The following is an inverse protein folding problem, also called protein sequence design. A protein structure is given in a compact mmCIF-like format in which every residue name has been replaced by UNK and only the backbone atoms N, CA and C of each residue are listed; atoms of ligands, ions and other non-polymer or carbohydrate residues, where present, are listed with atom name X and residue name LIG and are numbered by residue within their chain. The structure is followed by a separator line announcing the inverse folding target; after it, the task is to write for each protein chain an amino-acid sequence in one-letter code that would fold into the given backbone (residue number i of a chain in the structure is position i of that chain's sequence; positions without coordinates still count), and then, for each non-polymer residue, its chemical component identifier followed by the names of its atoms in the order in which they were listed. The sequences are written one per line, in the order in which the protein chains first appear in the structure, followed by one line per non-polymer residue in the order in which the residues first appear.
data_IF_774404754303
#
_entry.id   IF_774404754303
#
_cell.length_a   1.000
_cell.length_b   1.000
_cell.length_c   1.000
_cell.angle_alpha   90.00
_cell.angle_beta   90.00
_cell.angle_gamma   90.00
#
_symmetry.space_group_name_H-M   'P 1'
#
loop_
_entity.id
_entity.type
_entity.pdbx_description
1 polymer ?
#
# COMPACT_ATOMS: atom_id res chain seq x y z
N UNK A 1 -20.93 -10.96 4.75
CA UNK A 1 -20.43 -10.39 5.75
C UNK A 1 -20.34 -8.74 5.47
N UNK A 2 -20.68 -7.87 6.43
CA UNK A 2 -21.27 -6.65 5.52
C UNK A 2 -19.98 -5.67 6.97
N UNK A 3 -19.40 -4.95 6.35
CA UNK A 3 -18.50 -3.83 6.92
C UNK A 3 -19.22 -2.26 7.79
N UNK A 4 -18.91 -1.40 8.18
CA UNK A 4 -19.39 -0.14 8.10
C UNK A 4 -18.13 0.82 8.11
N UNK A 5 -18.01 1.62 7.41
CA UNK A 5 -17.26 2.70 7.32
C UNK A 5 -16.56 3.30 8.63
N UNK A 6 -17.62 3.39 9.53
CA UNK A 6 -17.40 3.23 11.09
C UNK A 6 -16.65 2.63 11.77
N UNK A 7 -16.51 1.83 11.91
CA UNK A 7 -15.92 0.79 12.50
C UNK A 7 -14.03 0.82 11.59
N UNK A 8 -13.37 1.30 10.99
CA UNK A 8 -12.34 2.14 10.05
C UNK A 8 -12.02 3.06 10.39
N UNK A 9 -10.34 3.52 11.35
CA UNK A 9 -9.99 4.25 11.91
C UNK A 9 -9.73 5.43 10.00
N UNK A 10 -9.95 6.82 10.29
CA UNK A 10 -10.09 7.66 9.26
C UNK A 10 -8.87 7.91 9.33
N UNK A 11 -7.76 8.16 8.43
CA UNK A 11 -6.47 9.06 8.23
C UNK A 11 -6.62 9.92 6.87
N UNK A 12 -5.42 10.81 6.74
CA UNK A 12 -5.75 11.92 5.61
C UNK A 12 -3.92 11.20 5.33
N UNK A 13 -4.40 11.14 3.71
CA UNK A 13 -2.71 10.87 2.72
C UNK A 13 -3.16 11.16 2.10
N UNK A 14 -2.27 11.86 1.53
CA UNK A 14 -1.68 12.81 0.09
C UNK A 14 -3.44 13.38 -0.04
N UNK A 15 -4.02 14.34 1.11
CA UNK A 15 -4.88 14.87 0.95
C UNK A 15 -6.26 14.31 0.52
N UNK A 16 -6.11 12.72 0.34
CA UNK A 16 -7.20 12.22 0.34
C UNK A 16 -7.56 11.48 1.93
N UNK A 17 -8.98 10.93 1.92
CA UNK A 17 -9.49 10.37 3.16
C UNK A 17 -9.38 8.58 2.52
N UNK A 18 -8.70 8.45 3.58
CA UNK A 18 -8.13 6.63 3.54
C UNK A 18 -9.15 6.09 4.97
N UNK A 19 -9.55 5.08 4.43
CA UNK A 19 -10.16 4.14 5.61
C UNK A 19 -8.66 3.27 6.08
N UNK A 20 -7.61 3.09 7.29
CA UNK A 20 -7.08 2.20 7.56
C UNK A 20 -7.39 0.68 8.43
N UNK A 21 -7.27 0.32 7.71
CA UNK A 21 -7.93 -1.40 7.84
C UNK A 21 -7.20 -2.17 8.62
N UNK A 22 -7.61 -3.04 9.93
CA UNK A 22 -7.18 -3.94 11.05
C UNK A 22 -6.89 -5.23 10.54
N UNK A 23 -6.64 -5.58 10.69
CA UNK A 23 -5.82 -7.25 10.34
C UNK A 23 -7.05 -8.02 10.53
N UNK A 24 -8.19 -7.77 11.09
CA UNK A 24 -9.53 -8.78 11.34
C UNK A 24 -10.53 -7.96 9.89
N UNK A 25 -10.39 -6.48 9.11
CA UNK A 25 -11.15 -5.99 8.64
C UNK A 25 -10.14 -6.74 7.06
N UNK A 26 -9.16 -6.81 7.09
CA UNK A 26 -8.16 -7.63 6.04
C UNK A 26 -8.51 -8.71 5.52
N UNK A 27 -8.88 -9.28 6.61
CA UNK A 27 -9.12 -10.52 6.48
C UNK A 27 -10.28 -10.79 6.10
N UNK A 28 -11.13 -10.36 6.64
CA UNK A 28 -12.79 -10.29 6.28
C UNK A 28 -12.99 -9.76 5.03
N UNK A 29 -12.28 -8.54 4.14
CA UNK A 29 -12.21 -8.23 2.83
C UNK A 29 -11.46 -9.22 1.97
N UNK A 30 -10.69 -9.79 2.51
CA UNK A 30 -10.01 -11.15 1.95
C UNK A 30 -11.24 -11.94 1.55
N UNK A 31 -11.74 -12.33 2.43
CA UNK A 31 -13.35 -13.49 2.27
C UNK A 31 -14.24 -12.77 1.52
N UNK A 32 -14.08 -11.51 0.90
CA UNK A 32 -15.06 -11.12 0.18
C UNK A 32 -16.03 -10.07 0.97
N UNK A 33 -16.27 -9.32 2.05
CA UNK A 33 -16.66 -8.46 2.90
C UNK A 33 -17.12 -7.30 2.38
N UNK A 34 -18.28 -6.90 2.01
CA UNK A 34 -18.67 -5.52 1.53
C UNK A 34 -18.73 -4.40 2.43
N UNK A 35 -18.33 -3.26 2.20
CA UNK A 35 -18.11 -1.86 2.96
C UNK A 35 -19.24 -1.05 2.25
N UNK A 36 -20.54 -0.54 3.08
CA UNK A 36 -21.41 -0.22 2.78
C UNK A 36 -22.61 -0.35 1.27
N UNK A 37 -22.13 -2.06 1.76
CA UNK A 37 -22.85 -2.30 -0.04
C UNK A 37 -21.93 -2.33 -0.82
N UNK A 38 -20.61 -1.69 -0.85
CA UNK A 38 -19.94 -1.63 -2.28
C UNK A 38 -18.52 -2.78 -1.89
N UNK A 39 -18.53 -3.53 -2.78
CA UNK A 39 -17.21 -4.38 -2.78
C UNK A 39 -15.90 -3.76 -2.91
N UNK A 40 -15.09 -4.31 -2.45
CA UNK A 40 -13.21 -3.94 -2.22
C UNK A 40 -13.18 -4.33 -3.64
N UNK A 41 -12.30 -3.79 -4.95
CA UNK A 41 -11.88 -3.69 -5.98
C UNK A 41 -10.23 -4.42 -5.47
N UNK A 42 -10.06 -5.63 -6.78
CA UNK A 42 -8.28 -5.75 -6.33
C UNK A 42 -8.20 -6.35 -5.68
N UNK A 43 -9.26 -7.50 -4.68
CA UNK A 43 -9.20 -8.76 -3.78
C UNK A 43 -8.01 -9.85 -3.78
N UNK A 44 -7.79 -9.92 -5.19
CA UNK A 44 -6.59 -10.83 -5.43
C UNK A 44 -5.37 -10.81 -4.89
N UNK A 45 -5.08 -9.18 -4.86
CA UNK A 45 -3.95 -8.25 -4.77
C UNK A 45 -3.84 -8.31 -3.09
N UNK A 46 -5.26 -8.13 -2.21
CA UNK A 46 -5.30 -8.28 -0.83
C UNK A 46 -5.13 -9.46 -0.20
N UNK A 47 -5.23 -10.45 -0.91
CA UNK A 47 -5.02 -11.85 -0.47
C UNK A 47 -3.63 -12.19 -0.85
N UNK A 48 -2.80 -11.74 -1.53
CA UNK A 48 -1.68 -12.04 -2.04
C UNK A 48 -0.53 -11.52 -0.85
N UNK A 49 -1.08 -10.35 -0.28
CA UNK A 49 -0.24 -9.54 0.43
C UNK A 49 -0.31 -9.48 1.70
N UNK A 50 -1.83 -10.13 2.18
CA UNK A 50 -2.35 -10.11 3.92
C UNK A 50 -1.17 -10.81 4.67
N UNK A 51 -0.61 -11.56 4.63
CA UNK A 51 0.33 -12.81 5.50
C UNK A 51 1.99 -11.26 5.74
N UNK A 52 2.17 -11.00 4.40
CA UNK A 52 3.19 -10.14 4.44
C UNK A 52 3.00 -8.40 5.33
N UNK A 53 2.10 -8.28 5.06
CA UNK A 53 1.43 -7.10 6.29
C UNK A 53 0.87 -7.20 7.48
N UNK A 54 1.28 -8.39 8.08
CA UNK A 54 0.84 -9.19 9.35
C UNK A 54 2.29 -8.98 10.80
N UNK A 55 3.06 -8.58 9.86
CA UNK A 55 4.51 -8.83 11.02
C UNK A 55 5.68 -8.28 10.11
N UNK A 56 5.40 -6.91 9.46
CA UNK A 56 6.79 -6.30 9.21
C UNK A 56 7.04 -4.87 9.82
N UNK A 57 8.34 -4.48 10.07
CA UNK A 57 8.34 -3.43 10.99
C UNK A 57 9.22 -2.78 9.64
N UNK A 58 9.17 -1.15 9.22
CA UNK A 58 7.44 -0.30 10.20
C UNK A 58 6.79 -1.41 9.39
N UNK A 59 5.27 -0.86 9.95
CA UNK A 59 4.34 -1.27 9.93
C UNK A 59 3.62 -0.76 8.70
N UNK A 60 2.84 -1.81 7.77
CA UNK A 60 2.21 -1.74 6.52
C UNK A 60 1.21 -2.49 6.78
N UNK A 61 -0.17 -1.13 6.35
CA UNK A 61 -1.71 -0.99 6.46
C UNK A 61 -2.51 -1.09 5.35
N UNK A 62 -3.39 -1.80 5.09
CA UNK A 62 -4.38 -2.19 4.14
C UNK A 62 -5.01 -0.85 4.43
N UNK A 63 -4.76 0.05 3.65
CA UNK A 63 -5.93 1.45 3.46
C UNK A 63 -6.75 1.45 2.46
N UNK A 64 -8.10 1.71 2.48
CA UNK A 64 -9.20 1.53 1.03
C UNK A 64 -9.63 3.38 0.99
N UNK A 65 -9.55 3.59 0.14
CA UNK A 65 -10.07 4.97 -0.67
C UNK A 65 -11.25 5.12 -1.70
N UNK A 66 -12.06 5.82 -1.59
CA UNK A 66 -12.93 5.98 -3.00
C UNK A 66 -12.99 6.99 -3.86
N UNK A 67 -12.00 7.22 -4.41
CA UNK A 67 -11.57 8.33 -5.27
C UNK A 67 -12.30 8.49 -6.74
N UNK A 68 -12.26 9.75 -6.76
CA UNK A 68 -12.81 9.68 -8.43
C UNK A 68 -11.72 9.51 -9.42
N UNK A 69 -12.46 8.95 -10.48
CA UNK A 69 -13.36 8.68 -11.35
C UNK A 69 -14.41 7.53 -10.88
N UNK A 70 -13.47 6.68 -10.19
CA UNK A 70 -14.40 5.03 -9.62
C UNK A 70 -15.44 4.76 -8.78
N UNK A 71 -16.35 5.35 -9.15
CA UNK A 71 -17.85 5.44 -8.36
C UNK A 71 -18.38 4.21 -8.77
N UNK A 72 -17.38 2.89 -7.77
CA UNK A 72 -18.34 2.27 -8.01
C UNK A 72 -17.99 0.76 -6.62
N UNK A 73 -16.31 1.32 -6.29
CA UNK A 73 -15.95 0.27 -5.04
C UNK A 73 -15.01 0.77 -4.26
N UNK A 74 -14.48 -0.22 -3.49
CA UNK A 74 -13.37 0.53 -3.02
C UNK A 74 -12.18 -0.07 -3.01
N UNK A 75 -11.15 0.92 -3.38
CA UNK A 75 -9.70 0.72 -3.71
C UNK A 75 -8.76 0.65 -2.89
N UNK A 76 -7.92 -0.85 -2.69
CA UNK A 76 -6.95 -1.09 -1.86
C UNK A 76 -5.68 -0.16 -2.29
N UNK A 77 -5.44 0.48 -1.05
CA UNK A 77 -4.07 1.28 -1.34
C UNK A 77 -2.83 0.49 -0.24
N UNK A 78 -1.76 -0.16 -0.18
CA UNK A 78 -0.84 -0.17 1.00
C UNK A 78 -0.25 0.91 1.72
N UNK A 79 -0.19 1.64 2.69
CA UNK A 79 0.62 2.18 3.48
C UNK A 79 1.44 2.08 4.55
N UNK A 80 2.97 2.51 4.14
CA UNK A 80 4.13 2.07 4.96
C UNK A 80 3.79 3.63 6.23
N UNK A 81 3.65 2.96 7.19
CA UNK A 81 4.08 3.67 8.64
C UNK A 81 4.88 4.26 8.20
N UNK A 82 5.76 5.45 8.62
CA UNK A 82 7.08 6.19 8.51
C UNK A 82 6.82 7.48 9.83
N UNK A 83 7.74 7.11 11.08
CA UNK A 83 7.39 8.10 11.99
C UNK A 83 5.78 8.16 12.40
N UNK A 84 5.02 9.56 12.19
CA UNK A 84 4.08 9.92 12.41
C UNK A 84 3.10 10.05 10.90
N UNK A 85 3.60 9.57 9.96
CA UNK A 85 3.09 10.02 8.59
C UNK A 85 2.93 8.11 7.77
N UNK A 86 1.96 8.75 6.81
CA UNK A 86 2.30 6.87 5.63
C UNK A 86 2.24 7.30 4.36
N UNK A 87 2.78 6.61 3.97
CA UNK A 87 3.54 6.63 2.49
C UNK A 87 2.89 5.10 1.46
N UNK A 88 2.44 5.91 0.84
CA UNK A 88 1.22 5.12 -0.52
C UNK A 88 2.83 4.26 -1.35
N UNK A 89 2.53 2.67 -1.10
CA UNK A 89 3.76 1.99 -1.60
C UNK A 89 2.84 0.79 -2.57
N UNK A 90 3.64 0.78 -3.50
CA UNK A 90 3.53 -0.55 -4.43
C UNK A 90 3.59 -2.05 -3.30
N UNK A 91 3.20 -2.73 -3.26
CA UNK A 91 4.12 -3.91 -3.06
C UNK A 91 4.64 -4.74 -4.23
N UNK A 92 5.53 -5.36 -3.77
CA UNK A 92 6.44 -5.93 -5.12
C UNK A 92 7.38 -6.71 -4.53
N UNK A 93 7.47 -8.02 -5.85
CA UNK A 93 8.71 -9.01 -5.20
C UNK A 93 9.74 -8.25 -6.20
N UNK A 94 11.23 -7.88 -5.74
CA UNK A 94 12.12 -7.38 -6.57
C UNK A 94 13.24 -8.91 -6.86
N UNK A 95 14.37 -8.95 -7.44
CA UNK A 95 15.51 -9.25 -7.85
C UNK A 95 16.73 -8.62 -7.45
N UNK A 96 17.85 -8.97 -7.25
CA UNK A 96 18.95 -7.59 -7.04
C UNK A 96 19.83 -8.24 -8.32
N UNK A 97 19.79 -7.38 -9.52
CA UNK A 97 20.48 -7.91 -10.87
C UNK A 97 22.12 -8.13 -10.54
N UNK A 98 22.72 -7.69 -9.00
CA UNK A 98 24.04 -7.92 -9.25
C UNK A 98 24.29 -9.22 -8.37
N UNK A 99 23.78 -9.26 -7.16
CA UNK A 99 23.79 -10.96 -6.22
C UNK A 99 22.84 -11.58 -6.52
N UNK A 100 21.37 -11.87 -7.22
CA UNK A 100 20.84 -12.66 -7.54
C UNK A 100 19.69 -12.74 -5.94
N UNK A 101 20.39 -11.92 -4.88
CA UNK A 101 18.96 -11.92 -3.89
C UNK A 101 17.48 -11.21 -4.48
N UNK A 102 16.28 -12.17 -3.54
CA UNK A 102 14.93 -11.97 -4.41
C UNK A 102 14.31 -11.38 -2.88
N UNK A 103 13.71 -10.88 -2.97
CA UNK A 103 12.74 -10.08 -1.37
C UNK A 103 11.54 -9.43 -1.64
N UNK A 104 10.79 -9.48 -1.17
CA UNK A 104 9.21 -8.39 -0.81
C UNK A 104 10.25 -6.89 -0.96
N UNK A 105 9.37 -6.09 -1.86
CA UNK A 105 9.23 -3.97 -1.58
C UNK A 105 8.35 -3.51 -1.64
N UNK A 106 8.98 -2.45 -1.18
CA UNK A 106 7.33 -1.28 -1.30
C UNK A 106 8.26 0.14 -1.85
N UNK A 107 7.68 -0.17 -3.11
CA UNK A 107 7.98 0.89 -3.95
C UNK A 107 6.73 2.15 -3.70
N UNK A 108 7.06 3.35 -3.73
CA UNK A 108 6.92 4.71 -3.65
C UNK A 108 6.36 5.21 -4.93
N UNK A 109 6.72 5.18 -6.24
CA UNK A 109 6.95 5.85 -7.14
C UNK A 109 5.86 5.27 -8.12
N UNK A 110 5.30 4.35 -8.23
CA UNK A 110 4.10 4.11 -8.95
C UNK A 110 3.46 4.72 -9.67
N UNK A 111 2.85 5.07 -10.48
CA UNK A 111 1.66 6.58 -10.83
C UNK A 111 0.11 5.61 -10.24
N UNK A 112 -0.18 4.67 -10.39
CA UNK A 112 -0.92 3.97 -10.02
C UNK A 112 -1.35 4.07 -8.63
N UNK A 113 -0.61 4.72 -7.75
CA UNK A 113 -0.67 4.65 -6.36
C UNK A 113 -1.71 5.46 -6.00
N UNK A 114 -1.22 6.26 -7.10
CA UNK A 114 -2.01 8.23 -6.54
C UNK A 114 -3.01 8.83 -7.35
N UNK A 115 -4.26 7.73 -8.11
CA UNK A 115 -5.06 7.58 -8.89
C UNK A 115 -6.05 7.67 -7.89
N UNK A 116 -6.75 9.00 -7.87
CA UNK A 116 -7.60 9.43 -7.31
C UNK A 116 -7.14 10.60 -5.89
N UNK A 117 -6.00 11.00 -5.50
CA UNK A 117 -5.89 11.76 -4.85
C UNK A 117 -5.90 12.99 -5.44
N UNK A 118 -5.95 14.24 -4.69
CA UNK A 118 -6.40 15.50 -4.96
C UNK A 118 -5.37 16.24 -5.76
N UNK A 119 -4.12 15.74 -5.87
CA UNK A 119 -3.10 16.05 -6.59
C UNK A 119 -2.03 14.96 -6.81
N UNK A 120 -2.51 13.91 -7.68
CA UNK A 120 -1.50 12.91 -8.01
C UNK A 120 -0.04 13.09 -8.35
N UNK A 121 -0.04 14.52 -9.37
CA UNK A 121 1.32 14.72 -9.89
C UNK A 121 2.52 15.11 -8.51
N UNK A 122 1.69 15.89 -7.99
CA UNK A 122 2.48 16.38 -6.21
C UNK A 122 2.54 14.57 -5.70
N UNK A 123 1.82 14.44 -5.31
CA UNK A 123 1.82 13.11 -4.11
C UNK A 123 2.90 11.82 -4.71
N UNK A 124 2.87 11.90 -6.79
CA UNK A 124 4.17 11.24 -6.97
C UNK A 124 5.82 11.88 -6.55
N UNK A 125 5.79 13.24 -7.16
CA UNK A 125 6.82 13.52 -6.66
C UNK A 125 7.23 13.55 -5.23
N UNK A 126 6.47 13.19 -4.38
CA UNK A 126 6.97 13.11 -3.44
C UNK A 126 6.97 11.59 -2.94
N UNK A 127 6.62 10.86 -3.40
CA UNK A 127 7.44 9.39 -3.70
C UNK A 127 8.49 9.66 -4.58
N UNK A 128 8.86 10.28 -5.26
CA UNK A 128 10.33 9.99 -5.39
C UNK A 128 11.51 11.07 -4.63
N UNK A 129 10.96 11.59 -4.13
CA UNK A 129 11.46 12.60 -3.20
C UNK A 129 12.47 11.75 -2.07
N UNK A 130 11.45 10.52 -1.92
CA UNK A 130 11.74 9.71 -0.32
C UNK A 130 13.13 8.98 -1.10
N UNK A 131 14.17 8.94 0.35
CA UNK A 131 15.39 7.63 0.19
C UNK A 131 14.93 6.37 -0.26
N UNK A 132 15.89 5.96 -1.32
CA UNK A 132 15.85 4.59 -1.52
C UNK A 132 16.53 3.94 -1.06
N UNK A 133 16.39 2.49 -0.72
CA UNK A 133 17.22 1.44 0.25
C UNK A 133 18.06 1.22 -1.31
N UNK A 134 19.27 0.07 -0.87
CA UNK A 134 19.99 -0.67 -1.57
C UNK A 134 19.50 -2.00 -1.21
N UNK A 135 20.28 -2.85 -2.11
CA UNK A 135 20.30 -4.70 -1.35
C UNK A 135 20.75 -4.80 -0.46
N UNK A 136 19.85 -5.77 0.76
CA UNK A 136 20.42 -5.61 1.91
C UNK A 136 21.72 -6.77 1.88
N UNK A 137 21.76 -7.40 1.13
CA UNK A 137 22.57 -8.67 0.41
C UNK A 137 23.91 -7.82 -0.03
N UNK A 138 24.18 -6.91 -1.05
CA UNK A 138 25.67 -6.60 -1.68
C UNK A 138 25.95 -4.94 -1.60
N UNK A 139 24.39 -4.27 -1.05
CA UNK A 139 24.59 -2.73 -1.27
C UNK A 139 24.71 -2.72 -2.63
N UNK A 140 24.46 -3.14 -3.70
CA UNK A 140 24.17 -2.28 -5.06
C UNK A 140 22.51 -1.87 -5.04
N UNK A 141 22.78 -1.09 -5.82
CA UNK A 141 21.23 0.06 -6.27
C UNK A 141 20.23 -1.29 -6.88
N UNK A 142 18.88 -1.18 -6.50
CA UNK A 142 17.89 -2.20 -6.73
C UNK A 142 17.50 -1.75 -8.59
N UNK A 143 16.76 -2.70 -9.13
CA UNK A 143 16.07 -2.67 -10.25
C UNK A 143 14.69 -1.10 -10.12
N UNK A 144 14.14 -1.17 -8.66
CA UNK A 144 13.23 -0.42 -8.50
C UNK A 144 13.06 0.69 -7.75
N UNK A 145 13.06 1.83 -7.47
CA UNK A 145 13.12 2.85 -6.45
C UNK A 145 12.52 1.53 -4.93
N UNK A 146 12.68 1.92 -3.84
CA UNK A 146 11.69 1.15 -2.93
C UNK A 146 12.72 1.85 -1.67
N UNK A 147 11.37 1.89 -0.50
CA UNK A 147 11.67 2.44 0.69
C UNK A 147 11.47 1.66 1.47
N UNK A 148 11.57 0.47 1.50
CA UNK A 148 11.63 -0.84 2.46
C UNK A 148 11.78 -1.97 1.37
N UNK A 149 12.66 -3.07 1.58
CA UNK A 149 13.00 -3.94 1.59
C UNK A 149 12.99 -5.39 2.38
N UNK A 150 12.65 -6.25 2.08
CA UNK A 150 12.63 -7.47 3.22
C UNK A 150 14.15 -7.93 3.62
N UNK A 151 14.50 -7.94 4.67
CA UNK A 151 16.00 -8.16 5.55
C UNK A 151 16.44 -10.02 4.97
#
# INVERSE_FOLDING_TARGET
MQLSIKDFRNIEVDGELVLLSSMDQVNAIAAGALIEAKPVVRNAEIITWKEFISGIEPPVFLGLHCGFPLRGGWWPIYLLQQEQSYIRVHLERIVCESCGWSGRSANPVVGQLYDGSADPVYARQRGFALPTIKCQKCSSKLPRPSVWVEG
#
